data_IF_773807144808
#
_entry.id   IF_773807144808
#
_cell.length_a   1.000
_cell.length_b   1.000
_cell.length_c   1.000
_cell.angle_alpha   90.00
_cell.angle_beta   90.00
_cell.angle_gamma   90.00
#
_symmetry.space_group_name_H-M   'P 1'
#
loop_
_entity.id
_entity.type
_entity.pdbx_description
1 polymer ?
#
# COMPACT_ATOMS: atom_id res chain seq x y z
N UNK A 1 -10.75 24.83 30.43
CA UNK A 1 -9.86 26.63 30.90
C UNK A 1 -9.04 26.80 30.34
N UNK A 2 -7.84 26.32 30.14
CA UNK A 2 -6.85 26.23 28.86
C UNK A 2 -7.48 27.60 27.93
N UNK A 3 -8.58 27.18 27.12
CA UNK A 3 -9.10 27.87 25.88
C UNK A 3 -9.24 29.46 26.59
N UNK A 4 -9.85 29.69 27.24
CA UNK A 4 -10.76 30.20 27.70
C UNK A 4 -9.46 31.80 28.24
N UNK A 5 -8.26 31.26 29.22
CA UNK A 5 -7.38 31.63 29.46
C UNK A 5 -6.49 32.49 27.94
N UNK A 6 -6.58 31.46 27.36
CA UNK A 6 -5.64 31.61 26.24
C UNK A 6 -6.30 32.96 25.30
N UNK A 7 -7.83 33.03 25.38
CA UNK A 7 -8.57 34.34 24.49
C UNK A 7 -8.45 35.56 25.04
N UNK A 8 -8.48 35.12 26.58
CA UNK A 8 -8.29 36.55 27.16
C UNK A 8 -6.63 36.78 26.69
N UNK A 9 -5.84 36.26 26.81
CA UNK A 9 -4.29 36.51 26.69
C UNK A 9 -3.85 37.38 25.36
N UNK A 10 -2.95 38.01 25.41
CA UNK A 10 -2.60 38.65 23.89
C UNK A 10 -2.55 37.62 22.54
N UNK A 11 -3.13 37.92 22.10
CA UNK A 11 -3.38 37.14 20.62
C UNK A 11 -1.98 37.16 20.02
N UNK A 12 -1.84 36.14 19.43
CA UNK A 12 -0.94 35.97 18.06
C UNK A 12 -0.91 36.71 17.12
N UNK A 13 0.12 37.26 16.37
CA UNK A 13 0.16 38.42 15.63
C UNK A 13 0.79 37.31 14.37
N UNK A 14 0.47 37.92 13.49
CA UNK A 14 0.25 36.68 12.16
C UNK A 14 1.50 36.92 11.92
N UNK A 15 2.35 38.02 11.91
CA UNK A 15 3.89 38.40 11.81
C UNK A 15 4.32 37.03 12.55
N UNK A 16 4.99 36.60 13.23
CA UNK A 16 5.60 35.90 14.17
C UNK A 16 5.06 34.38 13.63
N UNK A 17 6.13 33.71 13.72
CA UNK A 17 6.16 31.97 13.19
C UNK A 17 5.63 31.73 14.61
N UNK A 18 4.25 30.38 14.00
CA UNK A 18 3.35 29.90 14.59
C UNK A 18 4.11 28.84 15.47
N UNK A 19 5.09 28.32 15.08
CA UNK A 19 5.70 27.01 15.73
C UNK A 19 6.64 27.43 17.01
N UNK A 20 7.34 28.70 16.58
CA UNK A 20 8.07 29.81 17.85
C UNK A 20 7.47 30.04 18.80
N UNK A 21 5.73 30.35 18.79
CA UNK A 21 5.49 30.68 19.38
C UNK A 21 4.62 29.81 20.45
N UNK A 22 4.51 28.55 20.00
CA UNK A 22 3.80 27.57 21.16
C UNK A 22 5.19 26.52 21.73
N UNK A 23 6.23 27.27 21.36
CA UNK A 23 7.34 26.56 22.19
C UNK A 23 7.86 27.83 23.42
N UNK A 24 8.18 27.11 24.05
CA UNK A 24 9.21 27.30 25.67
C UNK A 24 8.07 27.39 26.27
N UNK A 25 7.96 28.68 27.23
CA UNK A 25 6.87 29.06 28.28
C UNK A 25 5.69 28.82 28.02
N UNK A 26 5.17 28.98 26.49
CA UNK A 26 3.79 28.60 26.13
C UNK A 26 3.49 27.21 25.99
N UNK A 27 4.27 26.30 25.66
CA UNK A 27 4.08 25.37 25.84
C UNK A 27 3.64 24.43 27.17
N UNK A 28 4.54 25.44 28.45
CA UNK A 28 4.53 25.03 29.92
C UNK A 28 2.67 25.36 30.23
N UNK A 29 2.46 26.58 30.09
CA UNK A 29 1.43 27.39 30.52
C UNK A 29 0.16 26.40 29.52
N UNK A 30 -0.67 25.92 27.99
CA UNK A 30 -1.24 25.47 27.52
C UNK A 30 -0.65 24.57 26.97
N UNK A 31 -0.12 23.23 27.64
CA UNK A 31 -0.15 22.20 26.90
C UNK A 31 -0.88 21.21 25.97
N UNK A 32 -2.00 20.99 26.45
CA UNK A 32 -3.24 20.72 25.15
C UNK A 32 -3.29 21.33 24.13
N UNK A 33 -3.24 22.58 24.16
CA UNK A 33 -3.62 23.94 22.98
C UNK A 33 -1.79 23.57 22.08
N UNK A 34 -0.69 23.91 22.89
CA UNK A 34 0.44 23.65 22.19
C UNK A 34 0.38 22.24 21.55
N UNK A 35 0.10 21.51 22.00
CA UNK A 35 -0.25 19.69 21.52
C UNK A 35 -1.37 20.01 19.97
N UNK A 36 -2.15 20.53 20.07
CA UNK A 36 -3.62 20.71 18.70
C UNK A 36 -2.88 21.63 18.33
N UNK A 37 -2.22 22.39 18.45
CA UNK A 37 -1.79 23.44 17.18
C UNK A 37 -0.50 22.82 16.54
N UNK A 38 0.68 22.34 17.03
CA UNK A 38 1.25 21.39 16.51
C UNK A 38 0.87 20.35 15.75
N UNK A 39 -0.20 19.42 15.85
CA UNK A 39 -1.21 19.31 14.83
C UNK A 39 -1.31 19.67 13.92
N UNK A 40 -1.93 21.12 14.27
CA UNK A 40 -2.81 21.73 12.64
C UNK A 40 -1.67 22.09 12.25
N UNK A 41 -0.34 22.79 12.51
CA UNK A 41 0.16 23.44 11.31
C UNK A 41 1.17 22.31 11.20
N UNK A 42 1.20 20.97 11.36
CA UNK A 42 1.93 19.90 10.93
C UNK A 42 1.28 19.26 9.97
N UNK A 43 -0.32 19.45 9.52
CA UNK A 43 -1.00 18.88 8.78
C UNK A 43 -0.81 19.47 7.32
N UNK A 44 -0.91 18.78 6.14
CA UNK A 44 -0.57 19.51 4.75
C UNK A 44 -2.15 20.17 4.44
N UNK A 45 -1.97 21.30 4.20
CA UNK A 45 -3.26 22.23 4.41
C UNK A 45 -4.42 21.67 2.96
N UNK A 46 -3.76 20.39 2.13
CA UNK A 46 -4.64 19.92 0.83
C UNK A 46 -4.77 18.68 1.14
N UNK A 47 -5.74 17.98 0.60
CA UNK A 47 -5.88 15.98 0.51
C UNK A 47 -4.88 15.98 -0.14
N UNK A 48 -4.53 16.70 -1.12
CA UNK A 48 -3.43 15.99 -2.59
C UNK A 48 -1.69 16.35 -2.04
N UNK A 49 -1.48 17.26 -0.85
CA UNK A 49 -0.22 16.91 -0.12
C UNK A 49 -0.43 15.72 1.04
N UNK A 50 -1.50 15.35 1.42
CA UNK A 50 -1.40 13.92 2.38
C UNK A 50 -1.04 12.75 1.35
N UNK A 51 -1.85 12.68 0.44
CA UNK A 51 -1.92 11.51 -0.68
C UNK A 51 -0.46 11.57 -1.08
N UNK A 52 -0.03 12.59 -1.29
CA UNK A 52 1.51 12.77 -1.90
C UNK A 52 2.05 12.28 -0.79
N UNK A 53 1.99 12.72 0.59
CA UNK A 53 2.97 12.66 1.69
C UNK A 53 2.84 10.66 1.73
N UNK A 54 2.03 10.36 1.83
CA UNK A 54 1.42 8.63 2.22
C UNK A 54 2.14 8.14 1.10
N UNK A 55 2.40 8.37 -0.30
CA UNK A 55 2.95 7.45 -1.48
C UNK A 55 4.22 8.16 -1.24
N UNK A 56 5.03 8.64 -0.78
CA UNK A 56 6.75 9.08 -0.65
C UNK A 56 6.49 8.23 0.55
N UNK A 57 5.71 8.15 1.88
CA UNK A 57 6.38 7.19 3.04
C UNK A 57 6.32 5.74 2.30
N UNK A 58 5.13 5.66 1.61
CA UNK A 58 4.78 3.86 1.07
C UNK A 58 6.48 3.63 0.52
N UNK A 59 6.77 4.77 -0.89
CA UNK A 59 7.89 4.20 -1.62
C UNK A 59 9.50 4.53 -0.97
N UNK A 60 9.59 5.26 0.29
CA UNK A 60 10.74 5.13 1.17
C UNK A 60 10.61 3.67 1.96
N UNK A 61 9.11 2.77 2.28
CA UNK A 61 8.96 1.77 3.01
C UNK A 61 9.61 0.94 2.16
N UNK A 62 9.23 0.72 1.06
CA UNK A 62 9.27 -0.73 0.02
C UNK A 62 10.86 -0.05 -0.24
N UNK A 63 11.46 0.64 -0.39
CA UNK A 63 13.25 0.67 -0.40
C UNK A 63 13.39 0.18 0.50
N UNK A 64 13.73 0.50 1.90
CA UNK A 64 13.90 -0.19 3.06
C UNK A 64 13.45 -1.56 3.20
N UNK A 65 12.50 -2.50 2.59
CA UNK A 65 12.10 -3.66 2.98
C UNK A 65 13.04 -4.33 1.64
N UNK A 66 13.26 -3.73 0.84
CA UNK A 66 13.93 -4.02 -0.43
C UNK A 66 15.03 -4.06 -0.28
N UNK A 67 15.48 -2.97 0.29
CA UNK A 67 17.18 -3.47 0.88
C UNK A 67 17.43 -4.29 1.98
N UNK A 68 16.64 -4.30 3.20
CA UNK A 68 16.53 -5.35 3.66
C UNK A 68 16.37 -7.08 3.42
N UNK A 69 15.46 -7.17 2.65
CA UNK A 69 15.16 -8.37 1.58
C UNK A 69 16.25 -8.65 0.62
N UNK A 70 17.57 -7.82 -0.24
CA UNK A 70 18.87 -7.84 -0.68
C UNK A 70 19.88 -8.30 0.16
N UNK A 71 19.79 -7.91 1.70
CA UNK A 71 20.57 -8.59 2.34
C UNK A 71 19.86 -9.35 3.28
N UNK A 72 19.64 -10.09 3.23
CA UNK A 72 18.96 -11.44 3.89
C UNK A 72 19.73 -12.30 2.62
N UNK A 73 20.48 -13.36 3.57
CA UNK A 73 20.86 -14.76 3.12
C UNK A 73 19.84 -15.42 2.34
N UNK A 74 19.78 -15.82 1.26
CA UNK A 74 18.72 -16.25 0.50
C UNK A 74 18.73 -17.90 0.41
N UNK A 75 17.81 -18.10 0.59
CA UNK A 75 17.04 -19.53 0.57
C UNK A 75 16.91 -20.81 -0.22
N UNK A 76 17.55 -21.96 0.28
CA UNK A 76 17.52 -22.68 -0.93
C UNK A 76 16.57 -22.81 -2.07
N UNK A 77 16.85 -22.94 -3.58
CA UNK A 77 15.96 -22.71 -4.71
C UNK A 77 14.63 -23.49 -4.60
N UNK A 78 15.56 -25.23 -3.39
CA UNK A 78 14.52 -26.09 -3.38
C UNK A 78 12.67 -25.39 -2.46
N UNK A 79 13.14 -24.76 -1.87
CA UNK A 79 11.72 -24.05 -1.22
C UNK A 79 10.65 -23.41 -2.05
N UNK A 80 9.48 -23.59 -1.75
CA UNK A 80 8.37 -22.57 -2.07
C UNK A 80 8.28 -21.05 -2.04
N UNK A 81 9.12 -20.50 -3.29
CA UNK A 81 8.67 -19.34 -3.06
C UNK A 81 7.75 -18.59 -2.41
N UNK A 82 6.03 -18.95 -2.64
CA UNK A 82 5.13 -18.89 -2.16
C UNK A 82 5.09 -18.85 -0.06
N UNK A 83 5.84 -19.98 0.07
CA UNK A 83 5.55 -20.26 1.19
C UNK A 83 6.61 -19.36 2.26
N UNK A 84 7.89 -19.60 1.50
CA UNK A 84 8.84 -17.78 1.86
C UNK A 84 7.86 -16.40 2.59
N UNK A 85 7.49 -15.69 1.39
CA UNK A 85 6.53 -14.78 1.56
C UNK A 85 5.47 -14.84 2.48
N UNK A 86 5.11 -15.95 2.77
CA UNK A 86 3.82 -16.24 3.61
C UNK A 86 4.23 -16.20 4.93
N UNK A 87 5.57 -16.72 5.28
CA UNK A 87 6.34 -16.59 6.14
C UNK A 87 7.20 -15.35 6.40
N UNK A 88 7.38 -15.03 5.36
CA UNK A 88 8.08 -13.02 5.90
C UNK A 88 6.66 -11.89 5.76
N UNK A 89 5.89 -12.39 5.53
CA UNK A 89 4.68 -11.51 5.52
C UNK A 89 4.54 -10.12 6.46
N UNK A 90 4.98 -10.72 7.43
CA UNK A 90 5.36 -9.01 8.88
C UNK A 90 6.10 -8.97 9.16
N UNK A 91 7.44 -9.51 7.84
CA UNK A 91 8.35 -8.96 8.06
C UNK A 91 9.17 -7.68 6.83
N UNK A 92 8.22 -7.88 6.02
CA UNK A 92 7.95 -7.30 4.51
C UNK A 92 6.24 -6.68 3.86
N UNK A 93 5.89 -6.27 4.57
CA UNK A 93 4.38 -6.51 4.52
C UNK A 93 4.10 -6.07 2.81
N UNK A 94 4.76 -5.20 2.45
CA UNK A 94 4.62 -4.54 1.34
C UNK A 94 5.01 -5.12 -0.28
N UNK A 95 6.37 -5.80 0.43
CA UNK A 95 6.37 -6.72 -1.30
C UNK A 95 6.31 -8.35 -0.83
N UNK A 96 5.86 -8.86 0.01
CA UNK A 96 5.21 -9.98 0.11
C UNK A 96 3.53 -9.64 -0.38
N UNK A 97 3.06 -8.94 -0.68
CA UNK A 97 1.69 -8.50 -1.27
C UNK A 97 1.71 -8.34 -2.21
N UNK A 98 2.73 -7.56 -3.05
CA UNK A 98 3.33 -7.80 -4.29
C UNK A 98 3.63 -8.88 -4.89
N UNK A 99 4.77 -9.34 -4.07
CA UNK A 99 4.85 -11.20 -4.69
C UNK A 99 4.00 -12.03 -4.63
N UNK A 100 2.91 -12.01 -3.85
CA UNK A 100 1.88 -12.94 -3.83
C UNK A 100 1.43 -12.55 -5.48
N UNK A 101 0.84 -11.36 -5.80
CA UNK A 101 0.20 -10.79 -6.51
C UNK A 101 0.69 -11.41 -8.03
N UNK A 102 2.02 -11.59 -8.09
CA UNK A 102 3.14 -11.46 -9.01
C UNK A 102 3.00 -13.12 -9.43
N UNK A 103 3.29 -14.04 -7.97
CA UNK A 103 3.13 -15.55 -7.97
C UNK A 103 2.00 -16.13 -8.13
N UNK A 104 0.51 -15.46 -8.35
CA UNK A 104 -0.90 -16.02 -8.33
C UNK A 104 -1.08 -15.67 -10.06
N UNK A 105 -0.40 -15.22 -10.60
CA UNK A 105 -0.40 -14.69 -12.38
C UNK A 105 0.44 -15.75 -12.99
N UNK A 106 -0.04 -17.35 -13.66
CA UNK A 106 0.16 -17.82 -14.79
C UNK A 106 1.28 -17.28 -15.92
N UNK A 107 2.41 -17.88 -16.13
CA UNK A 107 3.67 -17.26 -16.61
C UNK A 107 2.90 -17.11 -18.23
N UNK A 108 2.25 -18.16 -18.28
CA UNK A 108 1.76 -18.35 -20.39
C UNK A 108 0.16 -18.16 -19.86
N UNK A 109 -0.11 -18.14 -21.19
CA UNK A 109 -1.35 -17.96 -21.77
C UNK A 109 -1.87 -19.94 -22.31
N UNK A 110 -1.32 -20.31 -21.92
CA UNK A 110 -1.39 -22.11 -22.07
C UNK A 110 -2.22 -22.38 -21.20
N UNK A 111 -2.68 -22.28 -19.77
CA UNK A 111 -3.76 -22.38 -19.41
C UNK A 111 -5.51 -22.05 -20.05
N UNK A 112 -5.29 -21.04 -20.66
CA UNK A 112 -6.55 -20.56 -21.36
C UNK A 112 -6.90 -21.16 -22.53
N UNK A 113 -5.53 -20.63 -23.38
CA UNK A 113 -5.46 -22.02 -24.67
C UNK A 113 -5.64 -23.73 -24.42
N UNK A 114 -5.38 -23.90 -23.48
CA UNK A 114 -6.23 -25.47 -22.95
C UNK A 114 -8.05 -25.18 -23.00
N UNK A 115 -8.37 -24.64 -22.30
CA UNK A 115 -9.52 -24.38 -21.94
C UNK A 115 -10.09 -23.93 -23.08
N UNK A 116 -9.62 -23.01 -24.04
CA UNK A 116 -10.73 -22.79 -25.24
C UNK A 116 -9.96 -24.13 -26.08
N UNK A 117 -9.11 -24.92 -26.33
CA UNK A 117 -8.85 -26.24 -27.16
C UNK A 117 -9.70 -27.25 -27.02
N UNK A 118 -10.07 -27.75 -25.26
CA UNK A 118 -11.00 -28.11 -24.91
C UNK A 118 -12.26 -28.02 -25.51
N UNK A 119 -12.87 -26.46 -25.26
CA UNK A 119 -13.91 -26.34 -25.58
C UNK A 119 -14.38 -26.58 -27.12
N UNK A 120 -13.11 -26.15 -27.85
CA UNK A 120 -13.37 -26.39 -28.97
C UNK A 120 -13.52 -27.52 -29.73
N UNK A 121 -12.98 -28.82 -29.42
CA UNK A 121 -13.31 -29.77 -29.12
C UNK A 121 -14.60 -30.64 -28.85
N UNK A 122 -15.27 -29.87 -28.22
CA UNK A 122 -16.45 -30.34 -27.44
C UNK A 122 -17.40 -29.67 -28.02
N UNK A 123 -17.59 -28.82 -28.61
CA UNK A 123 -18.09 -27.74 -30.23
C UNK A 123 -17.66 -28.40 -31.25
N UNK A 124 -16.61 -28.94 -32.06
CA UNK A 124 -16.83 -29.68 -32.56
C UNK A 124 -16.96 -31.09 -32.83
N UNK A 125 -16.89 -31.79 -32.00
CA UNK A 125 -17.38 -32.80 -31.31
C UNK A 125 -18.77 -33.18 -31.81
N UNK A 126 -19.52 -31.69 -31.25
CA UNK A 126 -20.36 -31.87 -31.48
C UNK A 126 -21.75 -31.43 -32.25
N UNK A 127 -20.94 -30.98 -34.13
CA UNK A 127 -20.74 -30.50 -34.70
C UNK A 127 -20.59 -31.76 -35.49
N UNK A 128 -19.87 -32.78 -35.41
CA UNK A 128 -19.14 -33.60 -36.26
C UNK A 128 -20.47 -34.64 -35.82
N UNK A 129 -21.30 -35.01 -34.95
CA UNK A 129 -21.91 -35.95 -34.20
C UNK A 129 -23.57 -35.46 -35.22
N UNK A 130 -23.91 -34.85 -36.16
CA UNK A 130 -24.31 -35.14 -37.54
C UNK A 130 -24.27 -35.96 -38.23
N UNK A 131 -24.84 -36.81 -38.27
CA UNK A 131 -25.17 -38.52 -38.55
C UNK A 131 -24.92 -38.31 -39.61
N UNK A 132 -23.97 -38.96 -40.25
CA UNK A 132 -23.28 -39.02 -42.16
C UNK A 132 -24.33 -40.01 -42.63
N UNK A 133 -25.21 -40.46 -42.11
CA UNK A 133 -25.92 -41.43 -43.11
C UNK A 133 -27.11 -40.68 -43.35
N UNK A 134 -27.55 -39.04 -42.85
CA UNK A 134 -28.67 -38.92 -43.31
C UNK A 134 -27.83 -38.43 -45.18
N UNK A 135 -26.92 -38.73 -45.46
CA UNK A 135 -26.63 -38.21 -46.93
C UNK A 135 -26.00 -39.08 -47.97
N UNK A 136 -27.11 -40.35 -47.80
CA UNK A 136 -26.97 -41.52 -48.88
C UNK A 136 -28.95 -41.78 -49.08
#
# INVERSE_FOLDING_TARGET
VEVNEYLHSKRLQITDDPFKYWSGENSIKWPLLTKLSHRYFSAPATSSESESRASNINSTNLRKEFDEDCSMARESIKSDPLDFWKSNQKKFPLLSEAAQKYFSTPATSVPSEQLFSTARDDFTYRRMSIDARKLF
#
